data_IF_989433948140
#
_entry.id   IF_989433948140
#
_cell.length_a   1.000
_cell.length_b   1.000
_cell.length_c   1.000
_cell.angle_alpha   90.00
_cell.angle_beta   90.00
_cell.angle_gamma   90.00
#
_symmetry.space_group_name_H-M   'P 1'
#
loop_
_entity.id
_entity.type
_entity.pdbx_description
1 polymer ?
#
# COMPACT_ATOMS: atom_id res chain seq x y z
N UNK A 1 -0.10 -10.45 -11.18
CA UNK A 1 1.00 -9.79 -10.70
C UNK A 1 -0.50 -8.59 -10.54
N UNK A 2 -0.52 -7.91 -9.59
CA UNK A 2 -1.57 -6.99 -9.04
C UNK A 2 -1.16 -5.59 -8.73
N UNK A 3 -1.77 -4.48 -9.20
CA UNK A 3 -1.40 -3.03 -9.07
C UNK A 3 -2.56 -2.47 -7.35
N UNK A 4 -1.65 -2.29 -7.05
CA UNK A 4 -1.52 -1.41 -5.27
C UNK A 4 -1.48 0.00 -5.62
N UNK A 5 -2.89 0.69 -5.00
CA UNK A 5 -3.04 2.28 -5.20
C UNK A 5 -3.21 2.47 -3.61
N UNK A 6 -2.86 3.73 -3.19
CA UNK A 6 -2.84 4.13 -1.94
C UNK A 6 -3.44 5.96 -2.21
N UNK A 7 -4.86 5.90 -2.71
CA UNK A 7 -6.02 6.52 -3.04
C UNK A 7 -6.88 7.21 -2.52
N UNK A 8 -7.21 8.59 -1.99
CA UNK A 8 -6.19 9.68 -2.21
C UNK A 8 -5.21 9.49 -0.72
N UNK A 9 -4.01 9.24 -1.10
CA UNK A 9 -3.17 9.08 0.20
C UNK A 9 -2.89 9.98 1.35
N UNK A 10 -3.26 10.83 0.65
CA UNK A 10 -3.96 12.36 1.50
C UNK A 10 -4.23 11.91 3.35
N UNK A 11 -5.66 11.19 2.91
CA UNK A 11 -6.24 10.94 3.80
C UNK A 11 -5.41 9.69 4.57
N UNK A 12 -4.31 9.17 4.40
CA UNK A 12 -4.05 8.67 5.53
C UNK A 12 -4.06 9.20 6.67
N UNK A 13 -4.51 8.00 7.83
CA UNK A 13 -4.13 8.54 9.10
C UNK A 13 -3.49 7.81 10.27
N UNK A 14 -2.01 7.35 9.61
CA UNK A 14 -0.67 7.25 10.09
C UNK A 14 -1.49 5.81 11.18
N UNK A 15 -2.31 5.04 11.07
CA UNK A 15 -3.04 4.33 11.77
C UNK A 15 -1.71 2.99 12.23
N UNK A 16 -0.69 2.69 10.82
CA UNK A 16 0.17 1.94 10.17
C UNK A 16 -0.37 0.31 10.06
N UNK A 17 -1.76 0.26 10.03
CA UNK A 17 -2.16 -1.45 9.97
C UNK A 17 -1.87 -2.11 9.16
N UNK A 18 -1.90 -1.58 7.60
CA UNK A 18 -1.66 -1.95 6.15
C UNK A 18 0.45 -2.29 6.67
N UNK A 19 0.94 -1.49 7.23
CA UNK A 19 2.37 -2.10 7.28
C UNK A 19 2.73 -3.54 8.17
N UNK A 20 1.35 -3.53 9.31
CA UNK A 20 1.54 -4.13 10.00
C UNK A 20 1.45 -5.49 9.61
N UNK A 21 0.19 -5.40 8.76
CA UNK A 21 -0.43 -6.83 7.75
C UNK A 21 0.69 -7.38 6.70
N UNK A 22 0.92 -6.18 5.93
CA UNK A 22 1.69 -6.52 4.48
C UNK A 22 3.38 -5.44 4.01
N UNK A 23 4.11 -5.89 5.47
CA UNK A 23 5.23 -5.05 5.67
C UNK A 23 5.85 -4.97 4.36
N UNK A 24 5.98 -6.21 3.49
CA UNK A 24 6.63 -6.37 2.30
C UNK A 24 6.20 -5.60 1.34
N UNK A 25 4.73 -5.06 1.53
CA UNK A 25 4.79 -4.17 -0.01
C UNK A 25 4.48 -2.28 0.75
N UNK A 26 3.81 -1.84 1.87
CA UNK A 26 3.78 -1.26 2.68
C UNK A 26 5.03 -0.60 3.64
N UNK A 27 5.03 0.51 3.74
CA UNK A 27 6.17 1.28 4.66
C UNK A 27 5.30 2.89 4.71
N UNK A 28 5.73 3.30 6.27
CA UNK A 28 5.59 4.66 6.53
C UNK A 28 6.93 5.44 6.07
N UNK A 29 6.17 6.60 5.60
CA UNK A 29 6.81 7.37 4.86
C UNK A 29 7.92 8.73 5.64
N UNK A 30 8.95 8.49 5.64
CA UNK A 30 9.77 9.37 7.07
C UNK A 30 9.32 10.94 7.29
N UNK A 31 8.94 11.41 5.92
CA UNK A 31 9.12 13.20 5.61
C UNK A 31 7.60 13.26 6.05
N UNK A 32 6.59 12.34 5.55
CA UNK A 32 5.18 13.10 6.35
C UNK A 32 4.15 11.84 7.35
N UNK A 33 4.93 11.03 7.42
CA UNK A 33 4.46 9.67 8.49
C UNK A 33 3.15 9.23 7.73
N UNK A 34 2.91 9.26 6.24
CA UNK A 34 2.01 8.32 5.59
C UNK A 34 2.24 7.02 5.25
N UNK A 35 1.55 6.41 4.81
CA UNK A 35 1.94 5.10 4.21
C UNK A 35 2.45 5.12 2.56
N UNK A 36 3.10 4.41 2.28
CA UNK A 36 3.54 4.27 1.05
C UNK A 36 4.01 3.31 0.35
N UNK A 37 4.19 2.72 -0.53
CA UNK A 37 4.23 1.76 -1.12
C UNK A 37 6.19 1.32 -0.97
N UNK A 38 6.76 0.28 -0.60
CA UNK A 38 8.01 0.28 -0.50
C UNK A 38 8.30 0.04 -1.80
N UNK A 39 9.81 0.81 -1.69
CA UNK A 39 10.98 1.74 -3.09
C UNK A 39 10.98 0.23 -4.03
N UNK A 40 11.00 -0.98 -3.66
CA UNK A 40 11.04 -2.73 -4.77
C UNK A 40 9.79 -2.29 -5.60
N UNK A 41 8.97 -2.03 -5.55
CA UNK A 41 7.26 -2.16 -5.86
C UNK A 41 7.06 -0.81 -6.70
N UNK A 42 7.52 0.40 -5.91
CA UNK A 42 6.80 1.34 -6.68
C UNK A 42 6.62 1.58 -8.31
N UNK A 43 5.44 1.57 -9.16
CA UNK A 43 5.03 1.98 -10.40
C UNK A 43 5.75 3.14 -10.83
N UNK A 44 6.95 3.30 -11.45
CA UNK A 44 7.58 4.69 -12.17
C UNK A 44 7.95 5.62 -11.12
N UNK A 45 8.50 4.85 -10.03
CA UNK A 45 8.71 5.78 -9.10
C UNK A 45 7.76 6.40 -7.88
N UNK A 46 6.11 6.41 -8.61
CA UNK A 46 5.07 6.89 -7.96
C UNK A 46 5.00 6.11 -6.44
N UNK A 47 5.19 6.69 -4.84
CA UNK A 47 5.41 6.24 -4.24
C UNK A 47 3.43 6.00 -3.56
N UNK A 48 2.64 6.40 -3.84
CA UNK A 48 1.22 6.00 -3.54
C UNK A 48 0.66 4.35 -4.89
N UNK A 49 1.72 4.53 -5.61
CA UNK A 49 1.07 3.22 -6.41
C UNK A 49 2.53 1.67 -6.97
N UNK A 50 1.73 0.84 -6.86
CA UNK A 50 2.50 -0.40 -7.02
C UNK A 50 2.13 -1.74 -8.01
N UNK A 51 3.32 -2.05 -8.16
CA UNK A 51 3.10 -3.56 -8.99
C UNK A 51 3.93 -4.84 -8.42
N UNK A 52 2.54 -5.31 -7.61
CA UNK A 52 3.49 -6.39 -6.91
C UNK A 52 3.03 -8.33 -7.49
N UNK A 53 3.90 -8.95 -7.36
CA UNK A 53 3.30 -10.37 -7.23
C UNK A 53 2.30 -10.87 -6.74
N UNK A 54 1.44 -12.12 -7.41
CA UNK A 54 0.69 -13.07 -6.68
C UNK A 54 0.67 -13.46 -5.62
N UNK A 55 2.23 -13.73 -5.34
CA UNK A 55 2.14 -14.31 -3.67
C UNK A 55 1.95 -13.35 -2.94
N UNK A 56 2.18 -11.58 -2.72
CA UNK A 56 1.62 -10.62 -2.08
C UNK A 56 -0.07 -9.97 -2.50
N UNK A 57 -0.47 -11.04 -2.98
CA UNK A 57 -1.86 -10.33 -3.51
C UNK A 57 -2.98 -10.32 -2.28
N UNK A 58 -2.71 -11.42 -1.69
CA UNK A 58 -3.32 -11.63 -0.47
C UNK A 58 -2.96 -10.66 0.76
N UNK A 59 -1.81 -10.44 1.10
CA UNK A 59 -1.40 -9.86 2.43
C UNK A 59 -1.65 -8.53 1.91
N UNK A 60 -1.79 -7.88 0.37
CA UNK A 60 -1.96 -6.41 0.19
C UNK A 60 -3.54 -6.47 0.22
N UNK A 61 -4.59 -7.44 -0.21
CA UNK A 61 -5.92 -7.45 0.26
C UNK A 61 -6.65 -7.04 1.42
N UNK A 62 -5.55 -7.94 2.43
CA UNK A 62 -6.08 -7.92 3.61
C UNK A 62 -5.94 -6.58 4.43
N UNK A 63 -4.55 -6.10 3.89
CA UNK A 63 -4.30 -4.62 4.32
C UNK A 63 -5.03 -3.35 4.21
N UNK A 64 -5.75 -3.56 2.86
CA UNK A 64 -6.66 -2.76 2.03
C UNK A 64 -8.31 -2.93 2.95
N UNK A 65 -8.42 -4.14 3.60
CA UNK A 65 -9.68 -4.50 4.32
C UNK A 65 -9.36 -4.18 5.76
N UNK A 66 -8.63 -4.05 5.94
CA UNK A 66 -8.13 -3.33 7.57
C UNK A 66 -8.09 -1.94 7.05
N UNK A 67 -7.69 -0.94 6.75
CA UNK A 67 -7.42 0.42 6.34
C UNK A 67 -9.29 0.72 6.70
N UNK A 68 -8.52 1.53 7.89
CA UNK A 68 -9.92 2.45 8.32
C UNK A 68 -10.31 3.26 7.43
N UNK A 69 -10.09 3.81 6.89
CA UNK A 69 -10.27 4.60 6.06
C UNK A 69 -10.45 4.81 4.52
N UNK A 70 -10.27 3.27 3.94
CA UNK A 70 -10.26 2.26 2.56
C UNK A 70 -9.88 3.20 1.60
N UNK A 71 -8.63 3.52 1.85
CA UNK A 71 -7.56 3.96 0.48
C UNK A 71 -6.66 3.50 -0.16
N UNK A 72 -7.26 1.81 0.17
CA UNK A 72 -5.84 1.15 -0.29
C UNK A 72 -7.23 0.25 -1.41
N UNK A 73 -6.21 0.42 -2.85
CA UNK A 73 -7.36 -0.88 -3.63
C UNK A 73 -5.89 -1.93 -4.11
N UNK A 74 -6.28 -2.95 -4.43
CA UNK A 74 -5.93 -4.05 -5.27
C UNK A 74 -6.38 -4.72 -6.07
N UNK A 75 -6.02 -4.28 -7.38
CA UNK A 75 -6.55 -4.64 -8.71
C UNK A 75 -5.54 -5.83 -9.59
N UNK A 76 -6.42 -6.69 -10.32
CA UNK A 76 -5.43 -7.50 -11.15
C UNK A 76 -4.98 -6.50 -12.11
N UNK A 77 -3.62 -6.76 -12.47
CA UNK A 77 -2.76 -5.72 -13.49
C UNK A 77 -3.13 -6.25 -14.92
#
# INVERSE_FOLDING_TARGET
>A
MYRVRIEPRENCISDMVCVSICPDVFEMNPEDNKSQIVEKYREKGNIAVGLIPDDLAQCAQDAANACPVQIIHVEKA
#
